data_IF_984463540579
#
_entry.id   IF_984463540579
#
_cell.length_a   1.000
_cell.length_b   1.000
_cell.length_c   1.000
_cell.angle_alpha   90.00
_cell.angle_beta   90.00
_cell.angle_gamma   90.00
#
_symmetry.space_group_name_H-M   'P 1'
#
loop_
_entity.id
_entity.type
_entity.pdbx_description
1 polymer ?
#
# COMPACT_ATOMS: atom_id res chain seq x y z
N UNK A 1 0.61 0.61 -31.27
CA UNK A 1 0.72 0.25 -29.97
C UNK A 1 -0.42 0.43 -28.72
N UNK A 2 -0.59 -0.88 -27.95
CA UNK A 2 -2.21 -1.02 -27.64
C UNK A 2 -2.67 0.25 -26.17
N UNK A 3 -3.45 1.11 -26.31
CA UNK A 3 -4.30 1.95 -25.41
C UNK A 3 -3.59 2.19 -23.67
N UNK A 4 -3.67 0.61 -23.48
CA UNK A 4 -3.20 -0.28 -22.33
C UNK A 4 -1.85 0.35 -22.05
N UNK A 5 -0.79 0.16 -23.21
CA UNK A 5 0.45 0.52 -22.75
C UNK A 5 1.05 1.56 -22.81
N UNK A 6 0.50 2.57 -23.46
CA UNK A 6 0.33 3.95 -23.68
C UNK A 6 -0.14 4.72 -21.53
N UNK A 7 -1.00 4.22 -21.26
CA UNK A 7 -1.90 4.37 -19.78
C UNK A 7 -0.69 3.92 -19.11
N UNK A 8 -0.37 2.78 -19.19
CA UNK A 8 0.77 2.17 -18.26
C UNK A 8 2.25 3.31 -17.99
N UNK A 9 2.32 3.28 -19.39
CA UNK A 9 3.66 4.29 -19.66
C UNK A 9 3.71 5.64 -18.98
N UNK A 10 2.73 6.29 -18.71
CA UNK A 10 2.33 7.91 -18.29
C UNK A 10 2.13 7.63 -16.77
N UNK A 11 1.52 7.07 -16.43
CA UNK A 11 0.51 6.79 -14.77
C UNK A 11 1.15 5.87 -14.11
N UNK A 12 2.04 4.74 -14.20
CA UNK A 12 2.66 4.04 -13.53
C UNK A 12 3.83 4.62 -12.50
N UNK A 13 4.40 5.83 -13.35
CA UNK A 13 6.04 6.36 -12.70
C UNK A 13 5.20 6.91 -11.58
N UNK A 14 4.07 7.92 -11.39
CA UNK A 14 3.35 8.93 -10.94
C UNK A 14 2.82 7.79 -9.74
N UNK A 15 2.10 6.55 -10.04
CA UNK A 15 1.19 5.57 -9.32
C UNK A 15 2.59 5.30 -8.10
N UNK A 16 4.01 4.95 -8.79
CA UNK A 16 5.04 4.52 -7.97
C UNK A 16 5.55 5.45 -7.11
N UNK A 17 5.96 6.55 -7.73
CA UNK A 17 6.71 7.81 -7.45
C UNK A 17 5.94 8.03 -5.87
N UNK A 18 4.31 8.24 -6.07
CA UNK A 18 3.15 8.53 -5.02
C UNK A 18 3.39 7.61 -3.74
N UNK A 19 3.76 6.06 -3.82
CA UNK A 19 3.82 4.92 -2.71
C UNK A 19 5.40 5.40 -2.11
N UNK A 20 6.25 5.27 -2.99
CA UNK A 20 7.38 5.71 -2.31
C UNK A 20 7.58 6.87 -1.54
N UNK A 21 6.70 7.79 -1.92
CA UNK A 21 6.95 9.08 -0.99
C UNK A 21 6.06 8.57 0.27
N UNK A 22 5.33 7.78 0.73
CA UNK A 22 4.78 7.32 1.69
C UNK A 22 5.21 5.86 2.67
N UNK A 23 6.73 6.16 2.20
CA UNK A 23 7.52 4.87 2.97
C UNK A 23 7.27 3.02 2.37
N UNK A 24 6.95 3.18 1.29
CA UNK A 24 6.68 1.92 0.54
C UNK A 24 8.31 1.05 0.03
N UNK A 25 8.58 0.02 -0.28
CA UNK A 25 9.43 -0.69 -0.49
C UNK A 25 9.37 -0.52 -2.18
N UNK A 26 10.43 -0.45 -2.50
CA UNK A 26 10.31 -0.08 -4.33
C UNK A 26 9.11 -1.27 -4.99
N UNK A 27 9.58 -2.37 -4.48
CA UNK A 27 8.74 -3.82 -4.85
C UNK A 27 7.43 -3.70 -4.60
N UNK A 28 7.26 -3.45 -3.43
CA UNK A 28 5.46 -2.56 -2.92
C UNK A 28 5.03 -1.36 -3.52
N UNK A 29 5.83 -0.65 -3.62
CA UNK A 29 5.61 0.57 -4.69
C UNK A 29 5.00 0.54 -5.62
N UNK A 30 5.75 -0.77 -6.70
CA UNK A 30 5.98 -1.07 -7.68
C UNK A 30 4.08 -1.98 -8.21
N UNK A 31 4.36 -2.89 -7.13
CA UNK A 31 2.82 -3.66 -6.57
C UNK A 31 1.76 -3.10 -6.87
N UNK A 32 1.58 -1.85 -5.99
CA UNK A 32 0.34 -0.90 -5.45
C UNK A 32 0.22 -0.24 -6.65
N UNK A 33 1.44 0.34 -7.68
CA UNK A 33 1.18 0.99 -8.55
C UNK A 33 0.53 0.15 -9.79
N UNK A 34 0.82 -1.39 -9.98
CA UNK A 34 0.12 -1.89 -10.90
C UNK A 34 -1.52 -2.39 -10.95
N UNK A 35 -1.62 -2.27 -9.37
CA UNK A 35 -2.64 -2.57 -8.96
C UNK A 35 -3.97 -1.06 -9.05
N UNK A 36 -2.97 0.30 -8.98
CA UNK A 36 -4.04 1.57 -9.43
C UNK A 36 -4.33 1.52 -10.80
N UNK A 37 -3.62 0.63 -11.75
CA UNK A 37 -3.43 1.09 -13.13
C UNK A 37 -4.63 0.27 -13.50
N UNK A 38 -5.03 -0.73 -12.97
CA UNK A 38 -5.89 -1.63 -13.46
C UNK A 38 -7.29 -1.47 -12.90
N UNK A 39 -7.14 -0.73 -11.90
CA UNK A 39 -8.43 -0.07 -11.27
C UNK A 39 -8.89 0.69 -12.17
N UNK A 40 -7.41 1.76 -12.62
CA UNK A 40 -7.84 3.34 -13.29
C UNK A 40 -8.63 2.19 -14.67
N UNK A 41 -7.71 1.86 -15.39
CA UNK A 41 -8.46 1.45 -16.74
C UNK A 41 -9.81 0.49 -17.00
N UNK A 42 -10.05 -0.04 -15.71
CA UNK A 42 -11.37 -0.59 -15.35
C UNK A 42 -12.11 0.22 -15.18
N UNK A 43 -12.22 1.50 -14.62
CA UNK A 43 -12.55 2.02 -14.04
C UNK A 43 -13.07 3.40 -15.02
N UNK A 44 -12.33 3.56 -15.48
CA UNK A 44 -12.16 4.65 -16.58
C UNK A 44 -13.70 4.61 -17.34
N UNK A 45 -14.38 3.51 -17.48
CA UNK A 45 -15.45 3.75 -18.77
C UNK A 45 -16.41 4.25 -18.10
N UNK A 46 -16.57 4.16 -16.44
CA UNK A 46 -17.40 4.42 -15.90
C UNK A 46 -17.63 5.93 -15.21
N UNK A 47 -16.85 6.23 -15.45
CA UNK A 47 -15.73 8.15 -15.25
C UNK A 47 -17.36 8.95 -15.40
N UNK A 48 -18.24 9.71 -15.02
CA UNK A 48 -18.97 10.40 -15.21
C UNK A 48 -18.28 11.89 -15.76
N UNK A 49 -17.50 12.17 -15.25
CA UNK A 49 -16.65 13.57 -15.22
C UNK A 49 -17.16 14.59 -14.39
N UNK A 50 -17.90 14.21 -13.05
CA UNK A 50 -18.37 15.04 -12.33
C UNK A 50 -17.36 15.69 -11.24
N UNK A 51 -16.07 15.52 -11.53
CA UNK A 51 -15.13 15.60 -10.80
C UNK A 51 -13.45 15.61 -12.39
N UNK A 52 -12.65 16.36 -11.96
CA UNK A 52 -11.42 16.08 -12.50
C UNK A 52 -10.98 14.77 -12.57
N UNK A 53 -10.50 14.33 -14.01
CA UNK A 53 -9.68 12.79 -13.90
C UNK A 53 -9.04 13.00 -12.26
N UNK A 54 -7.79 13.77 -12.20
CA UNK A 54 -6.68 13.81 -11.00
C UNK A 54 -7.40 13.64 -10.15
N UNK A 55 -8.25 14.27 -9.79
CA UNK A 55 -9.00 14.23 -8.22
C UNK A 55 -9.57 12.43 -8.32
N UNK A 56 -10.68 12.11 -9.28
CA UNK A 56 -10.78 10.79 -9.04
C UNK A 56 -9.29 9.50 -8.79
N UNK A 57 -8.40 10.02 -9.47
CA UNK A 57 -6.93 9.19 -9.62
C UNK A 57 -6.47 9.34 -8.61
N UNK A 58 -6.34 10.31 -7.57
CA UNK A 58 -5.50 10.56 -6.60
C UNK A 58 -6.04 9.99 -5.46
N UNK A 59 -7.97 10.45 -5.53
CA UNK A 59 -8.64 9.41 -5.05
C UNK A 59 -8.56 7.75 -4.55
N UNK A 60 -8.43 7.18 -5.49
CA UNK A 60 -8.06 6.28 -5.70
C UNK A 60 -6.67 5.45 -5.09
N UNK A 61 -5.69 6.16 -5.23
CA UNK A 61 -4.46 6.04 -5.30
C UNK A 61 -4.47 6.33 -3.20
N UNK A 62 -5.15 7.12 -2.77
CA UNK A 62 -4.96 7.39 -1.16
C UNK A 62 -6.19 6.45 -1.04
N UNK A 63 -7.04 5.72 -1.01
CA UNK A 63 -7.82 4.63 -0.89
C UNK A 63 -6.78 3.09 -1.02
N UNK A 64 -5.88 2.89 -1.84
CA UNK A 64 -5.32 2.24 -1.64
C UNK A 64 -4.12 2.07 -0.70
N UNK A 65 -3.44 3.41 -0.78
CA UNK A 65 -2.58 3.48 0.55
C UNK A 65 -3.22 3.65 2.05
N UNK A 66 -4.54 3.84 2.33
CA UNK A 66 -4.91 3.18 3.67
C UNK A 66 -5.17 2.23 3.82
N UNK A 67 -5.65 0.84 2.11
CA UNK A 67 -5.81 -0.64 2.88
C UNK A 67 -4.55 -1.09 2.68
N UNK A 68 -3.38 -0.41 2.60
CA UNK A 68 -1.93 -0.72 2.04
C UNK A 68 -1.37 -0.83 3.96
N UNK A 69 -1.94 0.36 4.47
CA UNK A 69 -2.08 0.61 6.14
C UNK A 69 -2.13 -0.02 6.95
N UNK A 70 -3.52 -0.45 6.55
CA UNK A 70 -4.32 -1.48 7.42
C UNK A 70 -3.91 -2.99 7.38
N UNK A 71 -3.31 -3.48 5.84
CA UNK A 71 -2.51 -4.83 6.09
C UNK A 71 -1.25 -5.00 7.07
N UNK A 72 -0.49 -3.64 6.71
CA UNK A 72 0.93 -3.69 7.28
C UNK A 72 0.58 -3.85 8.72
N UNK A 73 -0.54 -3.25 9.17
CA UNK A 73 -1.07 -2.77 10.68
C UNK A 73 -1.29 -4.41 11.41
N UNK A 74 -1.84 -4.99 11.11
CA UNK A 74 -2.88 -6.19 11.33
C UNK A 74 -1.62 -7.16 10.88
N UNK A 75 -0.33 -7.35 9.82
CA UNK A 75 0.46 -7.64 9.38
C UNK A 75 1.55 -7.87 11.06
N UNK A 76 1.47 -6.72 11.28
CA UNK A 76 2.42 -6.13 12.76
C UNK A 76 1.99 -7.20 14.20
N UNK A 77 0.71 -6.90 13.90
CA UNK A 77 0.46 -7.19 15.24
C UNK A 77 -0.51 -8.48 15.19
N UNK A 78 -0.44 -9.66 14.29
CA UNK A 78 -0.29 -11.08 14.24
C UNK A 78 1.16 -11.19 14.70
N UNK A 79 2.05 -10.78 13.76
CA UNK A 79 3.65 -10.98 14.16
C UNK A 79 3.44 -10.83 16.21
N UNK A 80 2.95 -9.69 16.68
CA UNK A 80 3.10 -9.69 17.49
C UNK A 80 2.64 -10.33 18.58
N UNK A 81 1.60 -11.14 18.38
CA UNK A 81 0.73 -12.26 19.30
C UNK A 81 1.65 -13.27 19.16
N UNK A 82 2.09 -13.67 17.70
CA UNK A 82 2.82 -14.73 17.63
C UNK A 82 4.09 -14.99 18.24
N UNK A 83 4.92 -14.12 18.67
CA UNK A 83 6.02 -13.83 19.57
C UNK A 83 5.92 -14.86 21.16
N UNK A 84 6.87 -15.89 20.82
CA UNK A 84 6.22 -16.30 22.21
C UNK A 84 7.31 -16.30 23.44
N UNK A 85 8.04 -14.89 22.60
CA UNK A 85 8.78 -13.93 24.26
C UNK A 85 8.31 -13.95 25.35
N UNK A 86 8.14 -13.76 26.79
CA UNK A 86 7.72 -13.35 27.31
C UNK A 86 9.19 -12.48 28.43
N UNK A 87 8.34 -11.55 28.65
CA UNK A 87 9.01 -10.55 29.57
C UNK A 87 8.93 -11.08 30.68
N UNK A 88 10.44 -10.90 31.48
CA UNK A 88 9.85 -11.27 33.05
C UNK A 88 11.48 -10.36 33.59
N UNK A 89 10.97 -9.89 34.67
CA UNK A 89 11.87 -8.86 35.52
C UNK A 89 12.90 -9.57 36.69
N UNK A 90 13.62 -10.00 36.78
CA UNK A 90 14.39 -11.13 37.56
C UNK A 90 15.53 -9.42 37.94
N UNK A 91 15.50 -9.60 39.63
CA UNK A 91 16.75 -8.56 40.28
C UNK A 91 17.16 -7.44 39.56
N UNK A 92 15.94 -6.66 39.43
CA UNK A 92 16.25 -5.08 38.12
C UNK A 92 16.19 -5.20 36.73
N UNK A 93 16.74 -6.59 36.28
CA UNK A 93 17.22 -6.61 34.77
C UNK A 93 15.92 -7.91 33.67
N UNK A 94 15.18 -6.86 33.05
CA UNK A 94 14.76 -7.47 32.15
C UNK A 94 15.20 -8.80 31.01
N UNK A 95 14.59 -10.05 31.69
CA UNK A 95 15.05 -11.07 30.68
C UNK A 95 14.18 -11.43 30.03
N UNK A 96 14.40 -12.53 29.15
CA UNK A 96 13.33 -12.68 27.46
C UNK A 96 13.54 -14.40 28.05
N UNK A 97 12.20 -15.12 28.27
CA UNK A 97 11.66 -16.89 28.34
C UNK A 97 11.14 -17.19 27.54
N UNK A 98 11.45 -18.35 26.85
CA UNK A 98 10.28 -18.96 25.93
C UNK A 98 8.73 -19.09 26.71
N UNK A 99 7.67 -18.96 26.42
CA UNK A 99 6.63 -19.06 27.01
C UNK A 99 6.25 -20.96 26.63
#
# INVERSE_FOLDING_TARGET
MDRFEELFGEYFPICQRYFLHRGCSDERAKDLAQDALLRVYNGIGGFRGEASFDTWFFRLLGNLWKNELRHVLESAQGQAEKTPWRFHRQDGRMRRTWA
#
